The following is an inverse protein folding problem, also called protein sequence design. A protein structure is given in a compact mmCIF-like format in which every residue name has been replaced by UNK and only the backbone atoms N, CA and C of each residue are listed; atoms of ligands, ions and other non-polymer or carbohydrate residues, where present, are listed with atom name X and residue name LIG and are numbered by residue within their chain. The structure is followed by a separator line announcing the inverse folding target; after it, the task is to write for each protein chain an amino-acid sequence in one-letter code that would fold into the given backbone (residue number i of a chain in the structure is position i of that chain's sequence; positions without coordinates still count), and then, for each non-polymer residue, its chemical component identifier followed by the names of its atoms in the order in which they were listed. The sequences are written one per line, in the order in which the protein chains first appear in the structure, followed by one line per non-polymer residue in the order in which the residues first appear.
data_IF_355398048005
#
_entry.id   IF_355398048005
#
_cell.length_a   1.000
_cell.length_b   1.000
_cell.length_c   1.000
_cell.angle_alpha   90.00
_cell.angle_beta   90.00
_cell.angle_gamma   90.00
#
_symmetry.space_group_name_H-M   'P 1'
#
loop_
_entity.id
_entity.type
_entity.pdbx_description
1 polymer ?
#
# COMPACT_ATOMS: atom_id res chain seq x y z
N UNK A 1 -0.30 -12.85 -14.24
CA UNK A 1 -1.38 -13.02 -13.23
C UNK A 1 -2.51 -12.88 -13.87
N UNK A 2 -3.59 -14.12 -13.87
CA UNK A 2 -5.05 -14.02 -14.44
C UNK A 2 -5.28 -13.93 -12.76
N UNK A 3 -5.95 -12.90 -12.28
CA UNK A 3 -6.81 -12.58 -11.28
C UNK A 3 -8.43 -12.09 -11.69
N UNK A 4 -9.32 -12.67 -10.77
CA UNK A 4 -10.57 -12.02 -11.04
C UNK A 4 -10.64 -10.60 -10.50
N UNK A 5 -11.87 -10.08 -11.32
CA UNK A 5 -12.27 -9.03 -10.11
C UNK A 5 -12.99 -9.34 -9.14
N UNK A 6 -13.61 -10.05 -8.61
CA UNK A 6 -13.41 -10.30 -7.42
C UNK A 6 -12.12 -10.31 -6.20
N UNK A 7 -11.07 -10.93 -6.67
CA UNK A 7 -9.97 -10.99 -6.12
C UNK A 7 -9.32 -9.60 -6.15
N UNK A 8 -9.55 -8.70 -7.22
CA UNK A 8 -9.09 -7.61 -7.15
C UNK A 8 -10.01 -6.67 -5.90
N UNK A 9 -11.16 -6.73 -6.08
CA UNK A 9 -12.34 -6.04 -5.26
C UNK A 9 -11.69 -6.32 -3.62
N UNK A 10 -11.58 -7.60 -3.75
CA UNK A 10 -10.89 -8.24 -1.99
C UNK A 10 -9.86 -7.27 -1.68
N UNK A 11 -8.57 -7.02 -2.50
CA UNK A 11 -6.90 -6.88 -2.69
C UNK A 11 -7.59 -4.69 -2.17
N UNK A 12 -8.13 -4.21 -3.18
CA UNK A 12 -9.21 -2.90 -2.61
C UNK A 12 -9.76 -3.48 -1.54
N UNK A 13 -10.36 -3.84 -0.34
CA UNK A 13 -11.44 -3.83 0.76
C UNK A 13 -9.85 -3.70 1.69
N UNK A 14 -8.54 -4.46 1.56
CA UNK A 14 -7.39 -4.69 2.64
C UNK A 14 -6.99 -3.08 2.34
N UNK A 15 -7.55 -2.07 1.76
CA UNK A 15 -6.51 -0.87 1.63
C UNK A 15 -7.54 0.25 1.59
N UNK A 16 -9.26 -0.24 1.86
CA UNK A 16 -9.85 0.96 1.65
C UNK A 16 -10.20 1.36 1.18
N UNK A 17 -9.95 1.18 -0.74
CA UNK A 17 -10.27 1.43 -1.78
C UNK A 17 -11.59 1.94 -2.46
N UNK A 18 -12.71 1.34 -1.90
CA UNK A 18 -13.57 0.90 -2.54
C UNK A 18 -14.63 2.27 -2.62
N UNK A 19 -14.07 3.19 -1.85
CA UNK A 19 -14.49 4.19 -1.82
C UNK A 19 -14.16 5.33 -3.30
N UNK A 20 -12.78 4.96 -3.44
CA UNK A 20 -12.24 5.78 -4.84
C UNK A 20 -12.96 4.98 -5.93
N UNK A 21 -13.13 3.55 -6.22
CA UNK A 21 -14.13 2.76 -7.00
C UNK A 21 -15.21 3.62 -7.66
N UNK A 22 -16.24 3.37 -6.21
CA UNK A 22 -17.46 3.63 -6.52
C UNK A 22 -17.94 5.11 -6.73
N UNK A 23 -16.64 6.10 -6.45
CA UNK A 23 -17.09 7.59 -6.87
C UNK A 23 -16.18 8.00 -8.45
N UNK A 24 -15.79 6.79 -9.35
CA UNK A 24 -15.73 6.67 -10.51
C UNK A 24 -16.37 5.99 -11.29
N UNK A 25 -16.73 6.89 -12.49
CA UNK A 25 -18.22 6.54 -13.15
C UNK A 25 -18.15 5.00 -13.84
N UNK A 26 -16.29 4.60 -13.95
CA UNK A 26 -16.36 3.11 -14.77
C UNK A 26 -15.99 2.47 -13.50
N UNK A 27 -16.34 2.82 -12.26
CA UNK A 27 -15.48 1.75 -11.06
C UNK A 27 -14.46 1.23 -11.70
N UNK A 28 -14.34 -0.22 -11.80
CA UNK A 28 -12.70 -1.00 -11.58
C UNK A 28 -12.09 -0.32 -13.46
N UNK A 29 -13.10 -0.11 -14.11
CA UNK A 29 -12.44 -0.12 -15.47
C UNK A 29 -12.43 1.81 -15.94
N UNK A 30 -12.36 2.76 -14.68
CA UNK A 30 -11.87 3.78 -14.75
C UNK A 30 -10.72 3.93 -15.42
N UNK A 31 -10.54 4.49 -16.13
CA UNK A 31 -9.13 5.37 -17.01
C UNK A 31 -9.02 5.98 -16.22
N UNK A 32 -7.23 5.75 -15.59
CA UNK A 32 -6.17 6.76 -14.86
C UNK A 32 -5.23 7.14 -15.70
N UNK A 33 -4.99 8.82 -15.92
CA UNK A 33 -4.17 9.39 -16.65
C UNK A 33 -2.71 9.00 -16.11
N UNK A 34 -1.79 9.44 -17.35
CA UNK A 34 -0.05 8.82 -17.17
C UNK A 34 0.42 9.34 -15.66
N UNK A 35 0.69 8.60 -15.21
CA UNK A 35 1.58 8.85 -13.69
C UNK A 35 0.60 8.80 -12.54
N UNK A 36 -0.78 8.54 -12.82
CA UNK A 36 -1.51 8.30 -11.95
C UNK A 36 -2.46 9.73 -11.97
N UNK A 37 -2.62 10.29 -12.94
CA UNK A 37 -3.18 11.94 -12.87
C UNK A 37 -4.93 11.26 -13.19
N UNK A 38 -5.50 11.88 -11.57
CA UNK A 38 -6.64 12.25 -11.87
C UNK A 38 -6.94 11.00 -10.25
N UNK A 39 -5.59 10.88 -9.37
CA UNK A 39 -5.91 10.55 -8.07
C UNK A 39 -4.87 11.07 -7.26
N UNK A 40 -5.01 11.40 -6.13
CA UNK A 40 -4.45 12.10 -4.75
C UNK A 40 -3.07 10.94 -4.44
N UNK A 41 -2.25 11.49 -3.84
CA UNK A 41 -0.53 10.68 -3.14
C UNK A 41 -1.43 9.09 -2.57
N UNK A 42 -2.28 9.41 -1.33
CA UNK A 42 -2.63 8.52 -0.67
C UNK A 42 -3.78 7.40 -1.59
N UNK A 43 -4.03 7.67 -2.74
CA UNK A 43 -4.59 7.02 -3.36
C UNK A 43 -3.65 6.07 -4.43
N UNK A 44 -3.14 6.52 -4.79
CA UNK A 44 -1.60 5.71 -5.82
C UNK A 44 -1.00 5.10 -4.43
N UNK A 45 -1.02 5.29 -3.30
CA UNK A 45 -0.15 4.30 -2.25
C UNK A 45 -0.89 3.27 -2.09
N UNK A 46 -2.46 3.61 -2.18
CA UNK A 46 -3.43 2.65 -1.74
C UNK A 46 -3.24 1.51 -3.16
N UNK A 47 -3.59 1.99 -3.78
CA UNK A 47 -3.32 0.94 -5.10
C UNK A 47 -1.98 0.74 -5.07
N UNK A 48 -0.64 0.46 -5.04
CA UNK A 48 0.40 -0.15 -4.91
C UNK A 48 0.12 -0.93 -3.80
N UNK A 49 0.04 -0.93 -2.40
CA UNK A 49 -1.01 -1.67 -1.79
C UNK A 49 -1.38 -2.83 -2.00
N UNK A 50 -2.57 -2.93 -2.54
CA UNK A 50 -3.56 -3.63 -3.40
C UNK A 50 -3.13 -4.18 -4.37
N UNK A 51 -1.86 -4.42 -4.93
CA UNK A 51 -1.03 -5.20 -5.71
C UNK A 51 -0.32 -6.04 -5.13
N UNK A 52 0.13 -5.26 -3.66
CA UNK A 52 1.05 -6.09 -2.67
C UNK A 52 0.53 -7.01 -2.51
N UNK A 53 -0.58 -6.97 -2.03
CA UNK A 53 -2.41 -8.24 -1.91
C UNK A 53 -2.02 -8.73 -2.91
N UNK A 54 -2.41 -8.48 -3.89
CA UNK A 54 -2.77 -9.74 -5.05
C UNK A 54 -1.44 -11.12 -5.43
N UNK A 55 -0.48 -9.85 -5.24
CA UNK A 55 0.87 -10.82 -5.75
C UNK A 55 1.38 -11.67 -4.72
N UNK A 56 0.59 -11.58 -3.40
CA UNK A 56 0.79 -12.55 -2.15
C UNK A 56 2.23 -12.84 -1.89
N UNK A 57 3.27 -12.14 -2.21
CA UNK A 57 5.30 -12.63 -2.21
C UNK A 57 5.54 -12.51 -0.70
N UNK A 58 6.23 -13.99 -0.55
CA UNK A 58 6.95 -13.94 0.18
C UNK A 58 7.67 -13.09 1.14
N UNK A 59 8.35 -12.46 -0.08
CA UNK A 59 9.17 -11.17 0.45
C UNK A 59 8.37 -9.67 0.33
N UNK A 60 8.51 -9.13 1.06
CA UNK A 60 7.68 -7.69 1.38
C UNK A 60 8.88 -6.46 1.16
N UNK A 61 9.17 -5.82 0.60
CA UNK A 61 9.97 -4.63 0.80
C UNK A 61 9.52 -2.82 0.80
N UNK A 62 9.39 -2.48 1.66
CA UNK A 62 8.68 -1.42 2.14
C UNK A 62 9.72 -0.20 2.15
N UNK A 63 9.48 0.83 1.09
CA UNK A 63 10.43 2.02 0.91
C UNK A 63 9.32 3.04 1.22
N UNK A 64 9.66 3.97 2.25
CA UNK A 64 8.86 5.64 2.75
C UNK A 64 7.64 5.04 2.74
N UNK A 65 6.81 4.09 2.92
CA UNK A 65 5.46 3.76 3.00
C UNK A 65 4.69 4.78 3.47
N UNK A 66 4.89 5.71 4.52
CA UNK A 66 4.03 6.83 4.78
C UNK A 66 3.99 7.83 4.65
N UNK A 67 5.29 8.07 3.91
CA UNK A 67 5.37 9.49 3.91
C UNK A 67 4.96 10.43 3.00
N UNK A 68 4.37 11.46 2.93
CA UNK A 68 3.26 12.19 2.51
C UNK A 68 1.70 12.25 2.43
N UNK A 69 1.88 12.08 3.51
CA UNK A 69 0.23 11.64 3.71
C UNK A 69 -0.22 12.54 4.38
N UNK A 70 -1.73 12.33 4.67
CA UNK A 70 -2.47 13.35 6.00
C UNK A 70 -2.56 11.97 7.08
N UNK A 71 -2.86 12.71 8.02
CA UNK A 71 -3.02 11.45 9.58
C UNK A 71 -3.68 10.34 9.31
N UNK A 72 -5.13 11.00 8.44
CA UNK A 72 -6.28 9.64 8.49
C UNK A 72 -6.06 8.75 7.48
N UNK A 73 -5.24 8.95 6.31
CA UNK A 73 -4.72 8.40 5.52
C UNK A 73 -3.81 7.54 5.92
N UNK A 74 -2.70 8.00 6.22
CA UNK A 74 -1.47 7.41 7.09
C UNK A 74 -2.02 6.28 7.90
N UNK A 75 -3.23 6.75 9.18
CA UNK A 75 -3.44 5.51 9.64
C UNK A 75 -4.27 4.41 8.76
N UNK A 76 -4.59 4.25 8.01
CA UNK A 76 -5.49 3.40 7.09
C UNK A 76 -4.49 2.31 5.97
N UNK A 77 -3.69 3.14 5.64
CA UNK A 77 -2.45 2.62 5.25
C UNK A 77 -1.47 1.35 6.35
N UNK A 78 -1.25 2.33 7.22
CA UNK A 78 -0.30 1.52 8.13
C UNK A 78 -0.88 0.45 8.49
N UNK A 79 -2.62 0.46 8.99
CA UNK A 79 -2.95 -0.97 9.14
C UNK A 79 -3.14 -1.76 8.21
N UNK A 80 -3.44 -1.61 7.23
CA UNK A 80 -3.14 -2.47 6.10
C UNK A 80 -1.84 -2.77 5.96
N UNK A 81 -0.87 -2.12 5.96
CA UNK A 81 0.93 -2.47 5.93
C UNK A 81 0.95 -3.62 6.77
N UNK A 82 0.62 -3.55 8.30
CA UNK A 82 0.35 -4.59 9.46
C UNK A 82 0.06 -5.77 8.92
N UNK A 83 -1.68 -5.68 8.17
CA UNK A 83 -1.50 -6.92 8.36
C UNK A 83 -1.00 -7.70 6.40
N UNK A 84 -0.53 -6.93 5.63
CA UNK A 84 0.03 -7.28 4.73
C UNK A 84 1.53 -8.04 5.14
N UNK A 85 2.11 -7.42 6.42
CA UNK A 85 3.40 -8.19 6.39
C UNK A 85 3.40 -9.78 7.06
N UNK A 86 1.64 -9.86 7.74
CA UNK A 86 1.53 -11.31 8.32
C UNK A 86 2.58 -12.15 7.38
N UNK A 87 3.44 -13.28 7.87
CA UNK A 87 3.56 -14.50 7.72
C UNK A 87 4.83 -14.10 6.53
N UNK A 88 5.31 -12.83 7.06
CA UNK A 88 5.83 -12.86 5.65
C UNK A 88 7.42 -12.43 5.88
N UNK A 89 8.58 -12.15 5.12
CA UNK A 89 9.54 -11.97 5.60
C UNK A 89 9.40 -9.93 4.85
N UNK A 90 10.09 -8.85 5.73
CA UNK A 90 9.66 -7.80 5.25
C UNK A 90 10.73 -6.69 5.91
N UNK A 91 11.07 -6.18 4.72
CA UNK A 91 11.84 -4.90 4.85
C UNK A 91 11.44 -4.02 4.50
N UNK A 92 11.61 -3.01 5.81
CA UNK A 92 11.12 -1.52 6.29
C UNK A 92 12.53 -0.75 6.23
N UNK A 93 12.36 0.51 4.94
CA UNK A 93 13.30 1.46 4.88
C UNK A 93 12.72 2.76 5.11
N UNK A 94 13.00 3.57 5.68
CA UNK A 94 12.41 4.62 5.81
C UNK A 94 13.58 5.20 7.14
N UNK A 95 12.54 6.90 7.08
CA UNK A 95 13.75 7.95 8.04
C UNK A 95 12.60 8.13 9.63
N UNK A 96 11.01 7.50 9.51
CA UNK A 96 10.41 7.69 10.69
C UNK A 96 10.36 6.85 11.94
N UNK A 97 10.61 6.93 13.11
CA UNK A 97 10.66 6.41 14.09
C UNK A 97 9.34 5.33 14.15
N UNK A 98 7.82 5.77 13.75
CA UNK A 98 6.67 4.89 13.87
C UNK A 98 6.92 3.99 12.92
N UNK A 99 7.40 3.78 11.71
CA UNK A 99 7.81 2.85 10.73
C UNK A 99 8.58 1.79 11.47
N UNK A 100 9.86 1.97 12.05
CA UNK A 100 10.46 1.82 12.66
C UNK A 100 10.45 0.47 13.75
N UNK A 101 9.27 1.34 14.69
CA UNK A 101 8.74 0.18 15.76
C UNK A 101 7.60 -1.10 15.59
N UNK A 102 7.69 -1.17 13.95
CA UNK A 102 7.37 -2.28 13.46
C UNK A 102 8.27 -3.47 13.45
N UNK A 103 9.69 -2.96 13.10
CA UNK A 103 10.89 -4.23 13.09
C UNK A 103 10.95 -5.29 14.05
N UNK A 104 11.26 -6.12 13.85
CA UNK A 104 11.55 -7.12 14.84
C UNK A 104 13.64 -6.90 15.12
N UNK A 105 14.01 -6.18 14.32
CA UNK A 105 15.47 -6.12 14.53
C UNK A 105 15.66 -4.70 13.43
N UNK A 106 16.40 -3.95 14.19
CA UNK A 106 16.82 -2.58 13.42
C UNK A 106 18.19 -2.23 13.08
N UNK A 107 18.59 -2.16 11.82
CA UNK A 107 19.87 -1.90 11.22
C UNK A 107 19.93 -0.46 10.97
N UNK A 108 20.93 0.26 11.48
CA UNK A 108 21.21 1.52 10.66
C UNK A 108 22.53 1.54 10.32
N UNK A 109 21.99 2.03 8.86
CA UNK A 109 23.31 2.15 7.48
C UNK A 109 24.03 3.16 7.60
N UNK A 110 25.46 3.62 7.49
CA UNK A 110 26.22 4.61 7.77
C UNK A 110 27.26 4.57 6.86
N UNK A 111 26.88 5.70 5.92
CA UNK A 111 28.03 5.69 5.11
C UNK A 111 28.44 4.82 3.92
N UNK A 112 27.38 3.77 3.78
CA UNK A 112 27.95 2.89 2.90
C UNK A 112 27.69 1.66 3.23
#
# INVERSE_FOLDING_TARGET
MDVSDAEILDACKEVQLLDVINRKQDGLDAVIGEGGLGLSGGERQRIALARAFLRKGQVLILDEVTAHLDVKTEAIISTAIQRLMGNKVVIIIGHRLQTMHWASKLYVLKNG
#
